data_IF_094608358104
#
_entry.id   IF_094608358104
#
_cell.length_a   1.000
_cell.length_b   1.000
_cell.length_c   1.000
_cell.angle_alpha   90.00
_cell.angle_beta   90.00
_cell.angle_gamma   90.00
#
_symmetry.space_group_name_H-M   'P 1'
#
loop_
_entity.id
_entity.type
_entity.pdbx_description
1 polymer ?
#
# COMPACT_ATOMS: atom_id res chain seq x y z
N UNK A 1 -14.22 -98.34 -15.11
CA UNK A 1 -14.79 -97.02 -15.59
C UNK A 1 -14.03 -95.69 -14.99
N UNK A 2 -13.06 -95.27 -15.18
CA UNK A 2 -12.64 -94.06 -14.13
C UNK A 2 -12.71 -92.82 -14.93
N UNK A 3 -13.28 -91.37 -14.19
CA UNK A 3 -13.20 -90.17 -14.36
C UNK A 3 -12.59 -89.87 -13.48
N UNK A 4 -11.16 -89.05 -14.13
CA UNK A 4 -10.80 -88.07 -13.63
C UNK A 4 -10.83 -86.70 -13.55
N UNK A 5 -11.82 -86.15 -12.68
CA UNK A 5 -11.93 -84.57 -13.02
C UNK A 5 -10.62 -83.99 -12.75
N UNK A 6 -9.74 -83.07 -13.54
CA UNK A 6 -8.70 -81.85 -13.60
C UNK A 6 -10.07 -80.65 -12.98
N UNK A 7 -9.48 -79.99 -11.90
CA UNK A 7 -10.15 -78.57 -11.52
C UNK A 7 -8.75 -77.72 -11.51
N UNK A 8 -8.94 -77.43 -13.03
CA UNK A 8 -8.03 -75.90 -12.68
C UNK A 8 -8.21 -74.45 -11.70
N UNK A 9 -7.69 -74.24 -11.04
CA UNK A 9 -7.86 -73.36 -9.82
C UNK A 9 -7.24 -71.66 -10.80
N UNK A 10 -8.37 -71.11 -10.71
CA UNK A 10 -7.70 -69.36 -11.65
C UNK A 10 -7.34 -69.14 -10.22
N UNK A 11 -6.05 -68.41 -10.22
CA UNK A 11 -6.00 -67.46 -9.05
C UNK A 11 -5.96 -65.81 -10.19
N UNK A 12 -6.70 -65.55 -9.11
CA UNK A 12 -7.53 -63.98 -9.79
C UNK A 12 -6.29 -62.86 -8.79
N UNK A 13 -5.35 -62.37 -9.45
CA UNK A 13 -4.32 -61.57 -9.09
C UNK A 13 -4.81 -60.53 -9.06
N UNK A 14 -5.72 -59.61 -8.08
CA UNK A 14 -6.12 -58.23 -7.80
C UNK A 14 -4.96 -56.99 -8.03
N UNK A 15 -4.40 -56.53 -8.91
CA UNK A 15 -3.44 -55.39 -8.73
C UNK A 15 -4.12 -54.49 -8.09
N UNK A 16 -3.83 -54.00 -6.88
CA UNK A 16 -4.70 -52.94 -6.63
C UNK A 16 -3.55 -51.39 -7.50
N UNK A 17 -3.92 -50.55 -8.34
CA UNK A 17 -3.65 -49.64 -9.02
C UNK A 17 -3.59 -48.35 -8.29
N UNK A 18 -2.76 -47.86 -7.23
CA UNK A 18 -2.57 -46.92 -6.27
C UNK A 18 -2.05 -45.60 -7.72
N UNK A 19 -3.54 -45.18 -7.73
CA UNK A 19 -2.90 -44.42 -8.94
C UNK A 19 -2.53 -42.64 -7.64
N UNK A 20 -1.88 -43.07 -7.46
CA UNK A 20 -1.12 -41.57 -6.89
C UNK A 20 -1.24 -40.20 -7.70
N UNK A 21 -2.69 -39.53 -7.51
CA UNK A 21 -2.83 -38.03 -8.09
C UNK A 21 -1.84 -37.44 -8.17
N UNK A 22 -0.88 -37.56 -8.78
CA UNK A 22 -0.01 -36.20 -9.19
C UNK A 22 -0.49 -34.96 -9.23
N UNK A 23 -0.94 -34.46 -7.76
CA UNK A 23 -0.88 -32.91 -8.10
C UNK A 23 0.07 -31.94 -8.77
N UNK A 24 -0.38 -31.86 -10.51
CA UNK A 24 0.51 -30.94 -10.96
C UNK A 24 0.99 -29.56 -10.26
N UNK A 25 1.99 -29.24 -9.66
CA UNK A 25 2.53 -28.58 -8.95
C UNK A 25 2.60 -27.45 -10.09
N UNK A 26 1.79 -26.55 -10.14
CA UNK A 26 1.95 -25.42 -10.98
C UNK A 26 2.85 -24.58 -10.52
N UNK A 27 4.37 -24.81 -11.89
CA UNK A 27 5.49 -23.85 -11.35
C UNK A 27 4.80 -22.52 -11.03
N UNK A 28 5.39 -21.95 -10.15
CA UNK A 28 4.95 -20.45 -9.55
C UNK A 28 5.59 -19.69 -10.35
N UNK A 29 5.63 -18.11 -10.35
CA UNK A 29 5.79 -17.18 -11.35
C UNK A 29 7.56 -17.09 -11.41
N UNK A 30 8.50 -16.71 -12.45
CA UNK A 30 9.53 -16.44 -12.19
C UNK A 30 10.03 -14.82 -12.33
N UNK A 31 8.91 -14.31 -12.59
CA UNK A 31 9.41 -12.84 -12.88
C UNK A 31 7.98 -12.25 -12.18
N UNK A 32 8.21 -11.05 -10.78
CA UNK A 32 7.13 -10.58 -10.47
C UNK A 32 7.46 -8.79 -9.98
N UNK A 33 6.20 -8.29 -10.76
CA UNK A 33 6.18 -6.84 -11.15
C UNK A 33 5.78 -6.13 -9.79
N UNK A 34 6.44 -5.18 -9.24
CA UNK A 34 5.85 -4.94 -7.44
C UNK A 34 5.79 -3.18 -8.28
N UNK A 35 4.70 -2.35 -7.48
CA UNK A 35 5.01 -0.91 -7.39
C UNK A 35 5.50 -0.21 -6.29
N UNK A 36 5.45 0.37 -6.19
CA UNK A 36 6.08 1.56 -5.19
C UNK A 36 5.71 3.08 -5.59
N UNK A 37 5.43 4.05 -4.68
CA UNK A 37 5.28 5.56 -4.78
C UNK A 37 6.47 6.34 -4.37
N UNK A 38 6.10 7.53 -4.25
CA UNK A 38 7.03 8.47 -3.70
C UNK A 38 7.04 8.16 -2.00
N UNK A 39 8.08 8.98 -1.27
CA UNK A 39 7.66 9.42 -0.03
C UNK A 39 8.56 8.12 0.79
N UNK A 40 8.61 8.42 2.16
CA UNK A 40 9.06 7.65 3.43
C UNK A 40 8.21 6.38 3.70
N UNK A 41 6.60 6.76 2.86
CA UNK A 41 5.25 5.29 3.09
C UNK A 41 6.09 4.55 2.66
N UNK A 42 7.09 4.61 1.42
CA UNK A 42 7.34 2.93 0.59
C UNK A 42 8.57 2.40 1.50
N UNK A 43 8.94 3.16 2.39
CA UNK A 43 10.81 2.59 2.71
C UNK A 43 11.07 1.34 2.76
N UNK A 44 9.73 0.39 3.50
CA UNK A 44 10.07 -1.00 3.60
C UNK A 44 9.88 -1.42 2.11
N UNK A 45 9.41 -1.21 1.25
CA UNK A 45 9.26 -1.51 -0.53
C UNK A 45 10.73 -1.47 -1.11
N UNK A 46 11.41 0.04 -0.27
CA UNK A 46 12.24 0.48 -1.02
C UNK A 46 13.55 -0.12 -0.38
N UNK A 47 13.79 -0.60 0.75
CA UNK A 47 14.63 -1.54 1.43
C UNK A 47 14.69 -2.88 0.86
N UNK A 48 13.55 -3.08 0.94
CA UNK A 48 13.29 -4.76 -0.06
C UNK A 48 13.77 -4.92 -1.41
N UNK A 49 13.62 -3.90 -1.63
CA UNK A 49 14.37 -3.63 -3.33
C UNK A 49 15.83 -3.16 -3.47
N UNK A 50 16.55 -2.80 -2.36
CA UNK A 50 17.63 -2.28 -2.57
C UNK A 50 18.76 -3.37 -1.82
N UNK A 51 18.29 -4.34 -1.04
CA UNK A 51 18.84 -5.22 -0.33
C UNK A 51 18.59 -6.86 -0.96
N UNK A 52 17.91 -7.07 -2.32
CA UNK A 52 16.87 -8.07 -2.86
C UNK A 52 16.31 -8.62 -1.89
N UNK A 53 15.52 -8.88 -0.93
CA UNK A 53 15.11 -9.77 0.22
C UNK A 53 14.14 -10.37 -0.33
N UNK A 54 12.95 -9.85 -1.71
CA UNK A 54 12.53 -10.89 -2.34
C UNK A 54 13.03 -11.91 -2.86
N UNK A 55 13.76 -11.80 -3.30
CA UNK A 55 14.64 -12.75 -4.17
C UNK A 55 15.40 -13.68 -3.43
N UNK A 56 15.61 -13.07 -2.32
CA UNK A 56 16.50 -14.22 -1.14
C UNK A 56 15.56 -14.73 -0.61
N UNK A 57 14.19 -14.31 -0.06
CA UNK A 57 13.07 -15.40 0.42
C UNK A 57 12.66 -16.55 -0.45
N UNK A 58 12.48 -16.25 -1.84
CA UNK A 58 11.88 -16.54 -2.86
C UNK A 58 12.96 -18.48 -3.08
N UNK A 59 14.22 -17.65 -3.38
CA UNK A 59 15.57 -18.89 -2.65
C UNK A 59 15.17 -20.03 -1.53
N UNK A 60 14.98 -19.40 -0.34
CA UNK A 60 14.49 -19.88 0.42
C UNK A 60 13.68 -20.37 0.38
N UNK A 61 12.31 -20.47 -0.07
CA UNK A 61 11.01 -20.62 -0.16
C UNK A 61 11.12 -22.29 -1.27
N UNK A 62 12.50 -22.13 -1.75
CA UNK A 62 12.45 -23.22 -3.16
C UNK A 62 12.36 -22.79 -4.34
N UNK A 63 12.03 -21.57 -4.60
CA UNK A 63 11.62 -21.08 -5.61
C UNK A 63 12.55 -20.68 -6.94
N UNK A 64 13.72 -20.94 -6.24
CA UNK A 64 15.22 -20.53 -7.02
C UNK A 64 15.00 -19.12 -7.19
N UNK A 65 15.81 -19.20 -8.20
CA UNK A 65 16.14 -17.38 -8.73
C UNK A 65 14.61 -16.81 -9.35
N UNK A 66 14.26 -15.53 -8.46
CA UNK A 66 13.34 -15.29 -9.47
C UNK A 66 13.61 -13.52 -9.89
N UNK A 67 13.06 -12.66 -10.79
CA UNK A 67 13.17 -11.90 -11.43
C UNK A 67 12.04 -10.48 -10.69
N UNK A 68 12.97 -9.71 -10.09
CA UNK A 68 12.11 -8.87 -9.43
C UNK A 68 12.10 -7.24 -10.05
N UNK A 69 10.63 -6.69 -10.89
CA UNK A 69 10.77 -5.36 -11.41
C UNK A 69 10.01 -4.48 -10.81
N UNK A 70 10.36 -3.89 -10.64
CA UNK A 70 9.77 -1.91 -9.40
C UNK A 70 9.61 -1.25 -10.59
N UNK A 71 8.51 -0.94 -10.60
CA UNK A 71 7.65 -0.07 -10.57
C UNK A 71 7.50 1.27 -10.30
N UNK A 72 8.04 2.71 -10.37
CA UNK A 72 7.61 3.81 -9.97
C UNK A 72 6.25 4.57 -10.30
N UNK A 73 5.21 4.25 -9.21
CA UNK A 73 4.07 4.88 -9.79
C UNK A 73 3.40 5.82 -8.81
N UNK A 74 2.62 6.82 -8.78
CA UNK A 74 2.12 7.48 -7.91
C UNK A 74 0.49 7.86 -8.33
N UNK A 75 -0.44 7.74 -6.87
CA UNK A 75 -1.44 7.58 -7.28
C UNK A 75 -2.50 6.63 -7.50
N UNK A 76 -3.62 5.90 -6.42
CA UNK A 76 -4.60 5.08 -6.40
C UNK A 76 -5.17 4.88 -8.09
N UNK A 77 -5.36 6.04 -8.38
CA UNK A 77 -5.97 5.62 -10.05
C UNK A 77 -4.92 5.07 -11.24
N UNK A 78 -4.47 5.78 -11.07
CA UNK A 78 -2.54 5.19 -11.67
C UNK A 78 -2.65 3.41 -11.86
N UNK A 79 -2.26 3.33 -10.47
CA UNK A 79 -2.17 1.76 -9.59
C UNK A 79 -3.19 0.91 -9.94
N UNK A 80 -4.67 1.23 -9.74
CA UNK A 80 -5.72 0.46 -9.82
C UNK A 80 -5.57 -0.19 -11.59
N UNK A 81 -5.86 1.20 -12.35
CA UNK A 81 -5.49 0.87 -13.49
C UNK A 81 -4.31 0.04 -14.29
N UNK A 82 -3.40 0.09 -13.50
CA UNK A 82 -1.92 -0.89 -13.92
C UNK A 82 -2.55 -2.49 -13.25
N UNK A 83 -2.89 -2.50 -12.09
CA UNK A 83 -3.24 -4.04 -11.60
C UNK A 83 -4.55 -4.48 -12.30
N UNK A 84 -5.62 -3.96 -12.85
CA UNK A 84 -6.64 -3.90 -13.84
C UNK A 84 -5.75 -4.41 -15.10
N UNK A 85 -4.88 -3.82 -15.11
CA UNK A 85 -4.83 -3.73 -17.30
C UNK A 85 -3.47 -5.54 -16.54
N UNK A 86 -3.45 -6.24 -15.48
CA UNK A 86 -2.26 -7.48 -15.40
C UNK A 86 -1.24 -6.83 -15.75
N UNK A 87 -0.33 -5.46 -15.17
CA UNK A 87 0.91 -5.35 -15.71
C UNK A 87 1.80 -5.19 -14.17
N UNK A 88 0.88 -5.44 -12.94
CA UNK A 88 1.36 -5.65 -11.67
C UNK A 88 1.11 -6.65 -10.95
N UNK A 89 2.07 -7.62 -10.05
CA UNK A 89 1.38 -8.73 -9.38
C UNK A 89 1.23 -8.32 -7.91
N UNK A 90 2.07 -7.15 -7.53
CA UNK A 90 2.17 -6.38 -6.16
C UNK A 90 2.28 -5.10 -6.50
N UNK A 91 1.50 -4.23 -5.45
CA UNK A 91 1.32 -2.94 -5.62
C UNK A 91 1.53 -2.00 -3.84
N UNK A 92 2.73 -1.77 -3.80
CA UNK A 92 2.24 -0.70 -2.75
C UNK A 92 1.23 0.73 -3.19
N UNK A 93 0.11 0.76 -2.37
CA UNK A 93 -0.76 2.07 -2.70
C UNK A 93 -1.21 3.01 -1.22
N UNK A 94 -1.65 3.76 -1.80
CA UNK A 94 -2.61 4.26 -0.03
C UNK A 94 -4.13 3.20 0.09
N UNK A 95 -4.52 3.41 1.24
CA UNK A 95 -5.79 2.37 1.43
C UNK A 95 -6.59 2.67 1.35
N UNK A 96 -6.99 3.59 0.83
CA UNK A 96 -8.09 4.58 0.05
C UNK A 96 -8.46 3.99 -1.29
N UNK A 97 -7.31 3.68 -1.81
CA UNK A 97 -7.05 3.86 -3.50
C UNK A 97 -7.26 1.97 -3.41
N UNK A 98 -6.56 0.88 -2.40
CA UNK A 98 -6.62 -0.54 -2.54
C UNK A 98 -8.17 -0.48 -2.04
N UNK A 99 -8.80 -0.16 -0.90
CA UNK A 99 -10.41 0.04 -1.10
C UNK A 99 -11.49 -0.29 -2.06
N UNK A 100 -10.41 0.89 -3.15
CA UNK A 100 -11.81 1.23 -4.33
C UNK A 100 -11.20 0.08 -5.16
N UNK A 101 -10.67 -0.01 -5.39
CA UNK A 101 -10.69 -1.17 -6.20
C UNK A 101 -11.02 -2.45 -5.83
N UNK A 102 -10.76 -2.74 -4.32
CA UNK A 102 -11.19 -3.92 -3.71
C UNK A 102 -12.72 -3.95 -3.87
N UNK A 103 -13.64 -3.07 -3.20
CA UNK A 103 -14.73 -2.89 -3.33
C UNK A 103 -15.59 -2.76 -4.80
N UNK A 104 -14.92 -2.52 -6.01
CA UNK A 104 -15.57 -2.32 -7.68
C UNK A 104 -15.22 -3.50 -8.15
N UNK A 105 -14.29 -4.50 -7.22
CA UNK A 105 -13.85 -5.79 -8.13
C UNK A 105 -14.77 -7.03 -7.17
N UNK A 106 -15.15 -6.67 -6.10
CA UNK A 106 -15.87 -7.75 -4.92
C UNK A 106 -16.61 -8.41 -6.01
N UNK A 107 -17.29 -9.86 -5.74
CA UNK A 107 -17.87 -10.61 -6.42
C UNK A 107 -17.23 -10.80 -7.88
N UNK A 108 -16.73 -10.27 -8.41
CA UNK A 108 -16.18 -10.30 -10.15
C UNK A 108 -15.15 -11.09 -10.23
N UNK A 109 -15.09 -12.21 -10.93
CA UNK A 109 -14.30 -13.76 -11.30
C UNK A 109 -12.97 -12.93 -12.26
N UNK A 110 -11.80 -13.17 -11.69
CA UNK A 110 -10.24 -13.01 -12.37
C UNK A 110 -10.26 -11.64 -11.85
N UNK A 111 -10.75 -10.73 -11.33
CA UNK A 111 -10.52 -9.54 -11.01
C UNK A 111 -10.67 -8.85 -9.89
N UNK A 112 -10.63 -9.47 -8.59
CA UNK A 112 -10.68 -9.36 -7.41
C UNK A 112 -9.41 -9.22 -6.81
N UNK A 113 -9.38 -8.39 -6.39
CA UNK A 113 -7.94 -8.01 -5.54
C UNK A 113 -8.00 -8.55 -4.02
N UNK A 114 -6.96 -8.45 -3.08
CA UNK A 114 -6.63 -8.57 -1.60
C UNK A 114 -5.60 -8.18 -1.36
N UNK A 115 -5.51 -7.25 0.01
CA UNK A 115 -4.70 -6.86 0.52
C UNK A 115 -3.50 -7.89 1.10
N UNK A 116 -2.63 -7.65 0.89
CA UNK A 116 -1.07 -8.64 1.28
C UNK A 116 -0.58 -8.66 2.44
N UNK A 117 -0.40 -6.96 2.97
CA UNK A 117 -0.35 -6.55 3.92
C UNK A 117 -0.50 -5.45 4.19
N UNK A 118 -0.38 -4.52 5.58
CA UNK A 118 -0.62 -2.70 5.68
C UNK A 118 1.38 -3.17 5.59
N UNK A 119 1.39 -1.55 5.23
CA UNK A 119 2.90 -1.52 5.01
C UNK A 119 3.41 -0.20 6.42
N UNK A 120 2.66 1.29 6.32
CA UNK A 120 2.91 2.02 6.71
C UNK A 120 2.18 2.89 7.49
N UNK A 121 2.42 3.77 8.55
CA UNK A 121 1.74 5.01 9.18
C UNK A 121 2.11 5.76 9.22
N UNK A 122 2.20 7.31 9.38
CA UNK A 122 2.90 8.74 9.19
C UNK A 122 1.73 9.95 9.33
N UNK A 123 2.37 11.05 9.59
CA UNK A 123 1.51 12.43 9.76
C UNK A 123 1.59 12.81 8.59
N UNK A 124 0.23 13.16 7.84
CA UNK A 124 0.07 13.81 6.89
C UNK A 124 0.01 15.55 7.17
N UNK A 125 0.42 16.29 6.37
CA UNK A 125 0.63 17.60 6.88
C UNK A 125 -0.03 18.14 5.64
N UNK A 126 -0.93 18.83 6.27
CA UNK A 126 -1.01 20.93 5.23
C UNK A 126 -0.40 21.37 5.82
N UNK A 127 0.30 21.59 4.67
CA UNK A 127 1.49 22.94 4.28
C UNK A 127 1.14 24.79 3.23
N UNK A 128 1.29 25.22 3.80
CA UNK A 128 0.58 26.87 3.13
C UNK A 128 2.50 27.58 3.28
N UNK A 129 1.96 28.23 1.84
CA UNK A 129 3.33 29.21 1.66
C UNK A 129 2.18 30.82 1.71
N UNK A 130 0.89 30.30 2.23
CA UNK A 130 0.07 32.17 2.34
C UNK A 130 -0.13 32.27 4.08
N UNK A 131 0.61 33.22 4.24
CA UNK A 131 0.65 34.08 5.72
C UNK A 131 -0.85 33.73 6.84
N UNK A 132 -1.94 33.97 5.58
CA UNK A 132 -3.04 34.40 6.16
C UNK A 132 -3.74 32.68 6.49
N UNK A 133 -3.65 31.63 5.84
CA UNK A 133 -4.09 30.50 6.35
C UNK A 133 -3.51 30.15 7.80
N UNK A 134 -3.68 30.13 8.43
CA UNK A 134 -3.42 29.40 10.26
C UNK A 134 -4.15 27.76 10.32
N UNK A 135 -5.56 27.83 9.75
CA UNK A 135 -6.25 26.93 9.91
C UNK A 135 -7.17 26.38 8.62
N UNK A 136 -7.78 25.45 8.98
CA UNK A 136 -8.55 24.89 7.86
C UNK A 136 -9.79 26.34 7.22
N UNK A 137 -10.21 26.76 8.02
CA UNK A 137 -11.51 27.75 8.11
C UNK A 137 -10.95 28.93 7.24
N UNK A 138 -9.47 29.21 7.53
CA UNK A 138 -8.52 30.20 6.40
C UNK A 138 -8.94 30.37 4.67
N UNK A 139 -9.21 28.97 4.65
CA UNK A 139 -8.88 28.59 3.07
C UNK A 139 -10.15 29.12 2.38
N UNK A 140 -9.86 29.53 1.51
CA UNK A 140 -10.60 30.42 0.15
C UNK A 140 -10.46 29.66 -1.20
N UNK A 141 -11.24 30.12 -1.80
CA UNK A 141 -11.49 29.76 -3.58
C UNK A 141 -9.66 30.10 -4.17
N UNK A 142 -9.16 31.22 -3.51
CA UNK A 142 -8.10 31.34 -4.28
C UNK A 142 -7.03 31.11 -3.88
N UNK A 143 -6.99 30.38 -2.62
CA UNK A 143 -5.99 29.06 -2.17
C UNK A 143 -6.58 27.69 -2.99
N UNK A 144 -5.10 26.46 -3.59
CA UNK A 144 -5.36 25.76 -4.18
C UNK A 144 -4.40 24.66 -3.72
N UNK A 145 -5.33 23.67 -3.15
CA UNK A 145 -4.46 22.05 -2.55
C UNK A 145 -4.30 21.36 -3.17
N UNK A 146 -3.05 21.21 -3.61
CA UNK A 146 -2.18 19.91 -4.18
C UNK A 146 -1.94 18.58 -3.66
N UNK A 147 -2.39 17.88 -4.28
CA UNK A 147 -2.27 16.31 -3.70
C UNK A 147 -2.06 15.40 -5.28
N UNK A 148 -1.62 14.52 -5.00
CA UNK A 148 -1.13 13.39 -6.43
C UNK A 148 -2.75 12.80 -6.70
N UNK A 149 -4.11 12.92 -6.20
CA UNK A 149 -5.11 12.48 -7.11
C UNK A 149 -6.48 12.96 -6.32
N UNK A 150 -7.14 13.75 -6.62
CA UNK A 150 -8.95 14.77 -6.48
C UNK A 150 -9.54 13.43 -6.41
N UNK A 151 -9.69 13.16 -4.96
CA UNK A 151 -10.80 12.53 -4.27
C UNK A 151 -10.74 11.19 -3.95
N UNK A 152 -9.60 10.62 -4.66
CA UNK A 152 -8.95 9.13 -4.52
C UNK A 152 -8.04 8.90 -3.87
N UNK A 153 -6.81 9.54 -4.01
CA UNK A 153 -5.54 9.61 -3.51
C UNK A 153 -5.85 9.61 -1.76
N UNK A 154 -4.90 8.74 -1.32
CA UNK A 154 -4.74 8.79 0.28
C UNK A 154 -4.67 10.31 0.81
N UNK A 155 -3.75 11.01 0.23
CA UNK A 155 -4.26 12.90 0.77
C UNK A 155 -5.47 13.40 0.77
N UNK A 156 -6.12 12.86 -0.28
CA UNK A 156 -7.52 13.42 -0.61
C UNK A 156 -8.50 13.04 0.34
N UNK A 157 -8.59 11.78 0.52
CA UNK A 157 -9.20 10.97 1.15
C UNK A 157 -8.92 11.31 3.02
N UNK A 158 -7.87 11.44 3.28
CA UNK A 158 -7.58 11.63 4.61
C UNK A 158 -7.79 13.31 4.83
N UNK A 159 -7.37 13.92 3.42
CA UNK A 159 -8.09 15.35 3.68
C UNK A 159 -9.92 15.84 4.27
N UNK A 160 -10.45 14.84 3.77
CA UNK A 160 -12.13 14.60 3.49
C UNK A 160 -12.19 14.17 5.13
N UNK A 161 -11.55 13.34 5.34
CA UNK A 161 -12.19 12.82 7.15
C UNK A 161 -11.62 13.59 7.76
N UNK A 162 -10.63 14.78 7.31
CA UNK A 162 -10.31 15.61 8.38
C UNK A 162 -11.46 17.26 8.32
N UNK A 163 -11.95 17.46 6.77
CA UNK A 163 -12.79 18.29 6.94
C UNK A 163 -14.38 18.17 7.49
N UNK A 164 -14.55 16.33 7.67
CA UNK A 164 -15.66 15.74 8.17
C UNK A 164 -15.80 16.25 9.79
N UNK A 165 -14.27 16.03 10.44
CA UNK A 165 -13.71 16.23 11.17
C UNK A 165 -14.09 17.95 11.92
N UNK A 166 -13.65 18.82 11.24
CA UNK A 166 -13.69 20.44 11.20
C UNK A 166 -14.92 20.67 11.35
N UNK A 167 -15.43 20.56 10.10
CA UNK A 167 -16.72 21.27 9.37
C UNK A 167 -18.16 20.64 9.72
N UNK A 168 -17.82 19.41 10.18
CA UNK A 168 -19.57 18.14 10.32
C UNK A 168 -19.44 17.29 9.22
N UNK A 169 -19.95 15.99 9.62
CA UNK A 169 -19.60 15.07 8.75
C UNK A 169 -20.16 14.93 7.55
N UNK A 170 -21.12 15.92 7.01
CA UNK A 170 -21.91 16.02 6.23
C UNK A 170 -21.10 17.59 5.20
N UNK A 171 -20.32 18.00 5.70
CA UNK A 171 -19.51 18.96 4.75
C UNK A 171 -17.70 18.31 4.57
N UNK A 172 -17.73 17.10 4.27
CA UNK A 172 -16.49 16.49 4.02
C UNK A 172 -16.12 16.87 2.81
N UNK A 173 -17.07 17.27 1.88
CA UNK A 173 -16.37 17.55 0.66
C UNK A 173 -15.91 18.92 0.73
N UNK A 174 -16.13 19.57 1.68
CA UNK A 174 -16.15 21.20 1.65
C UNK A 174 -14.44 21.55 1.02
N UNK A 175 -13.97 21.28 1.11
CA UNK A 175 -12.55 21.48 0.48
C UNK A 175 -12.45 20.86 -0.97
N UNK A 176 -12.79 20.05 -1.43
CA UNK A 176 -12.68 18.90 -2.75
C UNK A 176 -12.87 20.14 -3.70
N UNK A 177 -13.03 21.84 -3.74
CA UNK A 177 -13.29 22.48 -4.93
C UNK A 177 -12.21 23.31 -4.81
N UNK A 178 -10.74 23.37 -3.89
CA UNK A 178 -9.77 23.75 -3.59
C UNK A 178 -8.59 23.03 -4.19
N UNK A 179 -9.28 21.81 -4.91
CA UNK A 179 -8.07 20.41 -4.84
C UNK A 179 -7.48 20.74 -6.26
N UNK A 180 -5.95 20.19 -6.14
CA UNK A 180 -5.28 20.27 -7.70
C UNK A 180 -4.53 18.93 -7.75
N UNK A 181 -4.68 18.11 -8.88
CA UNK A 181 -3.93 16.85 -9.14
C UNK A 181 -2.97 17.50 -9.14
N UNK A 182 -1.68 17.17 -8.34
CA UNK A 182 -0.11 17.75 -8.79
C UNK A 182 0.62 15.69 -7.84
N UNK A 183 1.25 15.69 -8.48
CA UNK A 183 2.38 14.73 -8.15
C UNK A 183 3.12 15.51 -7.09
N UNK A 184 3.80 14.84 -6.07
CA UNK A 184 4.08 15.32 -4.79
C UNK A 184 5.57 15.78 -4.76
N UNK A 185 6.40 15.73 -5.82
CA UNK A 185 7.58 16.20 -6.10
C UNK A 185 7.33 17.72 -6.83
N UNK A 186 6.12 17.96 -7.92
CA UNK A 186 5.96 18.87 -8.25
C UNK A 186 5.54 19.90 -7.77
N UNK A 187 4.10 19.43 -6.52
CA UNK A 187 3.95 20.47 -5.61
C UNK A 187 4.75 20.85 -4.72
N UNK A 188 5.62 20.33 -4.53
CA UNK A 188 6.44 20.84 -3.58
C UNK A 188 7.55 21.82 -4.18
N UNK A 189 7.88 21.54 -5.71
CA UNK A 189 8.52 22.88 -6.26
C UNK A 189 7.38 24.01 -6.16
N UNK A 190 6.03 23.87 -7.23
CA UNK A 190 5.45 24.72 -6.96
C UNK A 190 4.76 25.45 -5.84
N UNK A 191 4.79 24.83 -4.66
CA UNK A 191 4.67 25.65 -3.33
C UNK A 191 5.69 26.17 -2.67
N UNK A 192 7.15 26.23 -2.95
CA UNK A 192 8.21 26.35 -2.54
C UNK A 192 8.67 27.94 -3.82
N UNK A 193 8.19 27.61 -5.22
CA UNK A 193 8.20 28.70 -5.46
C UNK A 193 7.35 30.03 -5.56
N UNK A 194 6.03 29.46 -4.54
CA UNK A 194 5.64 30.84 -3.90
C UNK A 194 4.88 31.86 -5.48
N UNK A 195 4.88 31.61 -6.61
CA UNK A 195 4.23 32.04 -7.83
C UNK A 195 3.17 31.30 -8.88
N UNK A 196 2.70 30.83 -8.14
CA UNK A 196 1.34 29.69 -8.66
C UNK A 196 0.06 29.70 -7.89
N UNK A 197 -1.08 28.95 -8.52
CA UNK A 197 -2.32 28.84 -7.83
C UNK A 197 -2.16 28.37 -6.50
N UNK A 198 -1.34 27.29 -6.21
CA UNK A 198 -0.37 26.52 -5.46
C UNK A 198 0.06 27.36 -4.08
N UNK A 199 -1.22 27.40 -3.09
CA UNK A 199 -0.51 28.08 -1.87
C UNK A 199 -0.56 27.09 -0.48
N UNK A 200 -1.17 25.73 -1.02
CA UNK A 200 -1.17 24.39 -0.16
C UNK A 200 -0.80 23.02 -0.57
N UNK A 201 -0.02 22.61 0.20
CA UNK A 201 0.20 20.84 -0.57
C UNK A 201 0.18 20.02 0.98
N UNK A 202 -0.58 19.04 0.68
CA UNK A 202 -0.89 17.72 1.79
C UNK A 202 -0.62 16.46 1.88
N UNK A 203 0.34 16.81 2.14
CA UNK A 203 1.46 15.46 1.91
C UNK A 203 2.20 14.69 3.29
N UNK A 204 2.93 13.53 2.58
CA UNK A 204 3.68 13.22 3.98
C UNK A 204 5.42 13.43 3.86
N UNK A 205 5.98 13.04 4.70
CA UNK A 205 7.76 12.82 4.24
C UNK A 205 7.91 12.32 3.31
N UNK A 206 9.65 12.75 2.51
CA UNK A 206 10.03 14.08 3.22
C UNK A 206 9.36 15.17 2.51
N UNK A 207 8.32 15.32 1.75
CA UNK A 207 8.09 16.61 1.56
C UNK A 207 7.40 17.74 2.37
N UNK A 208 7.06 17.22 3.17
CA UNK A 208 6.16 18.14 4.59
C UNK A 208 7.36 18.39 5.21
N UNK A 209 8.38 17.65 5.32
CA UNK A 209 9.63 18.54 6.08
C UNK A 209 10.43 19.01 5.11
N UNK A 210 10.50 19.05 3.98
CA UNK A 210 11.36 19.67 3.28
C UNK A 210 10.80 21.24 2.55
N UNK A 211 9.40 21.08 3.07
CA UNK A 211 8.49 22.81 2.49
C UNK A 211 8.93 23.65 3.83
N UNK A 212 8.97 22.84 5.20
CA UNK A 212 8.99 23.25 6.53
C UNK A 212 10.24 24.22 6.46
N UNK A 213 11.31 23.52 5.74
CA UNK A 213 12.97 23.77 5.20
C UNK A 213 12.56 25.77 4.87
N UNK A 214 11.81 26.16 4.35
CA UNK A 214 11.77 27.21 3.48
C UNK A 214 10.33 28.23 4.91
N UNK A 215 11.48 29.33 5.27
CA UNK A 215 10.63 30.53 6.61
C UNK A 215 9.50 30.84 6.02
N UNK A 216 8.87 30.97 4.87
CA UNK A 216 7.79 31.62 4.19
C UNK A 216 6.49 29.94 4.30
N UNK A 217 6.78 28.86 4.72
CA UNK A 217 6.31 28.09 4.63
C UNK A 217 5.46 27.49 5.92
N UNK A 218 4.02 27.51 6.40
CA UNK A 218 3.95 26.60 7.87
C UNK A 218 2.78 25.57 7.39
N UNK A 219 2.93 24.72 8.90
CA UNK A 219 2.02 23.59 8.47
C UNK A 219 0.74 24.60 9.16
N UNK A 220 -0.13 24.07 8.58
CA UNK A 220 -1.63 24.38 8.99
C UNK A 220 -2.03 23.67 10.08
N UNK A 221 -2.50 21.80 9.34
CA UNK A 221 -2.78 20.94 9.90
C UNK A 221 -1.58 19.65 9.93
N UNK A 222 -1.83 18.86 11.03
CA UNK A 222 -1.29 17.30 11.06
C UNK A 222 -2.38 16.47 11.32
N UNK A 223 -2.90 15.47 10.70
CA UNK A 223 -3.59 14.46 10.25
C UNK A 223 -3.73 13.47 11.69
N UNK A 224 -2.58 13.19 12.39
CA UNK A 224 -2.31 12.25 13.24
C UNK A 224 -3.08 13.37 14.78
N UNK A 225 -2.92 14.24 14.57
CA UNK A 225 -4.13 15.12 15.46
C UNK A 225 -5.11 14.78 15.75
N UNK A 226 -5.85 15.12 14.36
CA UNK A 226 -7.64 15.12 14.02
C UNK A 226 -7.74 13.43 14.08
N UNK A 227 -7.10 12.47 13.03
CA UNK A 227 -7.78 11.23 13.20
C UNK A 227 -7.61 10.05 14.03
N UNK A 228 -6.00 10.77 14.36
CA UNK A 228 -5.03 9.29 14.90
C UNK A 228 -3.95 9.02 13.86
N UNK A 229 -3.18 8.21 14.52
CA UNK A 229 -2.00 7.32 13.28
C UNK A 229 -2.97 5.96 13.43
N UNK A 230 -3.24 5.75 11.81
CA UNK A 230 -3.98 4.83 10.75
C UNK A 230 -3.17 4.15 9.87
N UNK A 231 -3.01 3.27 9.82
CA UNK A 231 -2.50 2.07 8.16
C UNK A 231 -2.65 3.25 7.14
N UNK A 232 -2.10 4.37 6.92
CA UNK A 232 -2.18 4.82 5.42
C UNK A 232 -1.49 4.01 3.88
N UNK A 233 -0.89 3.46 3.98
CA UNK A 233 -0.38 2.17 2.91
C UNK A 233 -0.99 0.78 3.07
N UNK A 234 -0.48 0.16 2.04
CA UNK A 234 -1.21 -1.01 2.44
C UNK A 234 -0.29 -1.64 0.69
N UNK A 235 0.14 -3.05 0.45
CA UNK A 235 0.28 -4.00 -0.08
C UNK A 235 -0.94 -4.98 -0.78
N UNK A 236 -1.48 -4.90 -1.85
CA UNK A 236 -2.26 -5.43 -2.33
C UNK A 236 -1.79 -6.11 -3.32
N UNK A 237 -2.87 -7.15 -4.25
CA UNK A 237 -2.46 -8.11 -5.41
C UNK A 237 -3.87 -8.65 -5.97
N UNK A 238 -3.74 -9.09 -7.17
CA UNK A 238 -4.86 -9.52 -7.71
C UNK A 238 -4.82 -11.25 -7.08
N UNK A 239 -6.72 -11.01 -6.69
CA UNK A 239 -6.59 -12.16 -5.87
C UNK A 239 -6.12 -13.95 -6.82
N UNK A 240 -6.29 -13.81 -7.96
CA UNK A 240 -5.79 -15.12 -8.79
C UNK A 240 -4.39 -15.14 -8.74
N UNK A 241 -3.78 -13.95 -8.69
CA UNK A 241 -1.95 -14.53 -8.63
C UNK A 241 -1.75 -14.94 -6.66
N UNK A 242 -2.52 -14.13 -6.12
CA UNK A 242 -2.00 -15.15 -4.79
C UNK A 242 -2.50 -16.52 -4.63
N UNK A 243 -3.70 -16.27 -5.13
CA UNK A 243 -3.77 -18.41 -5.22
C UNK A 243 -3.10 -19.19 -5.96
N UNK A 244 -2.54 -18.25 -6.96
CA UNK A 244 -1.59 -19.08 -8.20
C UNK A 244 -0.44 -19.87 -7.97
N UNK A 245 0.46 -18.49 -6.51
CA UNK A 245 1.29 -18.25 -6.09
C UNK A 245 1.50 -18.25 -4.54
N UNK A 246 1.17 -19.13 -3.91
CA UNK A 246 0.98 -18.97 -2.82
C UNK A 246 2.58 -18.51 -1.72
N UNK A 247 4.18 -19.42 -2.65
CA UNK A 247 5.15 -19.44 -1.78
C UNK A 247 5.24 -18.18 -2.10
N UNK A 248 5.42 -17.61 -3.50
CA UNK A 248 5.89 -16.28 -3.91
C UNK A 248 5.19 -15.15 -2.75
N UNK A 249 3.70 -15.19 -2.57
CA UNK A 249 3.06 -14.73 -1.76
C UNK A 249 3.92 -14.50 -0.20
N UNK A 250 3.80 -15.87 0.46
CA UNK A 250 4.19 -16.08 1.55
C UNK A 250 6.29 -15.28 1.51
N UNK A 251 7.04 -15.51 0.63
CA UNK A 251 8.45 -14.90 0.26
C UNK A 251 7.98 -13.38 0.63
N UNK A 252 6.75 -12.81 0.09
CA UNK A 252 6.60 -11.53 -0.77
C UNK A 252 6.53 -10.57 1.08
N UNK A 253 5.79 -11.29 1.98
CA UNK A 253 5.73 -10.82 3.33
C UNK A 253 6.70 -11.25 4.44
N UNK A 254 7.70 -12.49 3.88
CA UNK A 254 8.39 -12.63 4.53
C UNK A 254 9.66 -11.34 4.24
N UNK A 255 9.61 -11.35 3.27
CA UNK A 255 10.46 -10.25 2.65
C UNK A 255 10.12 -8.18 3.84
N UNK A 256 9.30 -8.28 3.20
CA UNK A 256 8.40 -7.29 4.15
C UNK A 256 8.51 -7.26 5.71
N UNK A 257 8.34 -8.11 6.38
CA UNK A 257 8.84 -8.37 7.86
C UNK A 257 9.81 -8.36 8.35
N UNK A 258 11.06 -8.81 7.04
CA UNK A 258 12.53 -8.47 7.30
C UNK A 258 13.04 -7.14 6.95
N UNK A 259 12.57 -6.52 5.88
CA UNK A 259 12.41 -5.11 5.83
C UNK A 259 12.36 -3.93 7.03
N UNK A 260 11.02 -4.18 8.05
CA UNK A 260 10.72 -3.84 8.85
C UNK A 260 11.60 -3.63 10.10
N UNK A 261 12.03 -5.05 10.15
CA UNK A 261 13.25 -5.28 10.75
C UNK A 261 14.16 -5.04 10.71
N UNK A 262 14.77 -4.61 9.56
CA UNK A 262 16.20 -3.89 9.38
C UNK A 262 15.65 -2.23 9.70
N UNK A 263 14.87 -1.78 9.23
CA UNK A 263 13.96 -0.65 9.40
C UNK A 263 14.53 -0.34 11.03
N UNK A 264 13.64 -1.18 12.22
CA UNK A 264 13.99 -0.98 13.11
C UNK A 264 14.86 -1.10 13.89
N UNK A 265 16.25 -2.29 13.45
CA UNK A 265 17.73 -2.25 13.83
C UNK A 265 17.70 -1.29 13.52
N UNK A 266 18.09 -0.47 12.56
CA UNK A 266 19.34 0.50 12.08
C UNK A 266 18.21 1.30 11.05
N UNK A 267 18.56 2.29 11.82
CA UNK A 267 17.01 3.87 11.31
C UNK A 267 18.42 4.46 10.16
N UNK A 268 19.80 4.41 10.56
CA UNK A 268 20.46 4.98 9.71
C UNK A 268 20.49 4.60 8.31
N UNK A 269 20.70 3.05 8.64
CA UNK A 269 21.47 2.21 7.45
C UNK A 269 19.97 2.66 6.51
N UNK A 270 18.94 2.55 6.60
CA UNK A 270 17.48 2.27 6.39
C UNK A 270 17.56 3.56 5.51
N UNK A 271 17.66 5.05 6.11
CA UNK A 271 18.11 6.40 6.04
C UNK A 271 19.06 6.57 4.57
N UNK A 272 20.08 5.86 5.35
CA UNK A 272 21.00 6.12 3.97
C UNK A 272 20.43 5.13 2.26
N UNK A 273 19.93 4.16 2.82
CA UNK A 273 18.89 3.64 1.53
C UNK A 273 18.26 4.39 0.86
N UNK A 274 17.29 4.82 1.74
CA UNK A 274 16.16 5.81 0.98
C UNK A 274 16.83 6.82 0.61
N UNK A 275 17.94 7.64 0.83
CA UNK A 275 18.65 8.93 0.58
C UNK A 275 19.45 8.16 -1.17
N UNK A 276 19.72 6.85 -0.99
CA UNK A 276 20.48 6.79 -2.39
C UNK A 276 19.22 6.26 -3.68
N UNK A 277 18.12 5.53 -3.41
CA UNK A 277 17.50 5.39 -3.60
C UNK A 277 16.06 6.20 -4.44
N UNK A 278 16.16 7.89 -3.81
CA UNK A 278 15.32 8.70 -3.77
C UNK A 278 15.61 9.80 -4.95
N UNK A 279 14.68 10.22 -5.53
CA UNK A 279 14.71 11.52 -6.72
C UNK A 279 14.72 12.47 -5.85
N UNK A 280 14.31 12.51 -4.52
CA UNK A 280 14.19 13.90 -4.17
C UNK A 280 15.59 13.96 -3.28
N UNK A 281 15.87 15.29 -3.27
CA UNK A 281 17.30 15.91 -2.34
C UNK A 281 16.75 16.14 -1.02
N UNK A 282 17.43 15.08 -0.26
CA UNK A 282 17.16 14.93 1.00
C UNK A 282 18.46 14.34 1.95
N UNK A 283 18.45 14.99 2.73
CA UNK A 283 19.93 14.77 3.78
C UNK A 283 19.62 13.29 4.32
N UNK A 284 20.17 12.38 4.94
CA UNK A 284 20.19 11.21 5.94
C UNK A 284 19.59 12.02 7.04
N UNK A 285 20.29 12.92 7.80
CA UNK A 285 20.09 13.39 8.83
C UNK A 285 18.96 13.61 8.88
N UNK A 286 17.95 14.34 8.12
CA UNK A 286 16.08 14.55 8.00
C UNK A 286 15.75 13.64 7.33
N UNK A 287 15.96 12.41 6.94
CA UNK A 287 15.23 11.23 6.35
C UNK A 287 15.25 10.43 8.23
N UNK A 288 16.57 10.05 8.77
CA UNK A 288 16.61 9.77 10.41
C UNK A 288 15.80 10.32 10.97
N UNK A 289 15.59 12.01 11.37
CA UNK A 289 14.69 12.47 11.96
C UNK A 289 13.44 12.84 11.54
N UNK A 290 12.89 11.96 10.17
CA UNK A 290 11.41 11.22 10.04
C UNK A 290 11.18 10.08 10.42
N UNK A 291 12.33 8.80 10.13
CA UNK A 291 12.40 7.44 10.70
C UNK A 291 12.16 7.44 12.58
N UNK A 292 12.52 8.81 13.10
CA UNK A 292 12.70 8.94 14.84
C UNK A 292 10.91 9.76 15.09
N UNK A 293 10.64 9.91 14.24
CA UNK A 293 9.39 10.45 14.70
C UNK A 293 8.05 9.27 15.32
N UNK A 294 7.55 9.71 15.81
CA UNK A 294 6.67 8.58 16.92
C UNK A 294 5.49 7.59 16.11
N UNK A 295 5.03 9.28 14.85
CA UNK A 295 4.06 9.05 14.03
C UNK A 295 4.49 7.85 12.97
N UNK A 296 5.46 7.77 12.87
CA UNK A 296 5.80 7.17 11.44
C UNK A 296 6.11 5.65 12.10
N UNK A 297 5.64 4.69 11.45
CA UNK A 297 5.45 3.44 11.86
C UNK A 297 5.53 2.46 10.54
N UNK A 298 6.01 1.50 10.59
CA UNK A 298 6.08 0.25 9.69
C UNK A 298 5.75 -0.97 10.30
N UNK A 299 4.72 -1.51 9.65
CA UNK A 299 3.82 -2.60 9.96
C UNK A 299 3.31 -3.36 9.19
N UNK A 300 3.16 -5.03 8.77
CA UNK A 300 2.83 -5.46 7.86
C UNK A 300 1.21 -5.91 8.94
N UNK A 301 0.72 -5.39 10.05
CA UNK A 301 -0.35 -5.98 10.43
C UNK A 301 -1.06 -4.11 10.36
N UNK A 302 -2.67 -4.38 9.99
CA UNK A 302 -3.19 -3.51 9.66
C UNK A 302 -3.74 -2.40 11.02
N UNK A 303 -3.72 -1.25 11.23
CA UNK A 303 -4.18 -0.55 12.19
C UNK A 303 -5.43 0.04 11.99
N UNK A 304 -6.32 0.17 12.42
CA UNK A 304 -7.89 0.75 11.81
C UNK A 304 -7.89 1.52 10.53
N UNK A 305 -7.67 0.22 9.71
CA UNK A 305 -7.94 0.09 8.17
C UNK A 305 -9.37 0.09 7.75
N UNK A 306 -10.20 -0.04 8.70
CA UNK A 306 -11.49 0.05 8.91
C UNK A 306 -12.39 1.30 8.42
N UNK A 307 -11.32 2.39 9.12
CA UNK A 307 -11.61 3.73 9.85
C UNK A 307 -12.59 4.67 8.18
N UNK A 308 -11.11 4.16 7.22
CA UNK A 308 -11.51 3.96 5.90
C UNK A 308 -12.54 4.12 4.70
N UNK A 309 -12.24 2.77 5.09
CA UNK A 309 -13.81 1.71 4.78
C UNK A 309 -15.15 2.48 4.83
N UNK A 310 -15.24 2.37 5.95
CA UNK A 310 -16.49 3.24 6.85
C UNK A 310 -16.34 4.85 6.34
N UNK A 311 -15.79 5.56 6.46
CA UNK A 311 -15.88 6.59 5.79
C UNK A 311 -15.63 6.69 4.33
N UNK A 312 -15.38 6.12 3.53
CA UNK A 312 -15.71 5.92 2.22
C UNK A 312 -16.77 5.68 1.51
N UNK A 313 -17.50 4.71 2.57
CA UNK A 313 -18.72 3.90 2.17
C UNK A 313 -19.70 5.12 2.65
N UNK A 314 -20.06 6.05 3.36
CA UNK A 314 -20.61 7.23 4.08
C UNK A 314 -20.69 8.31 3.14
N UNK A 315 -19.20 8.57 2.73
CA UNK A 315 -18.89 9.97 1.83
C UNK A 315 -19.65 8.90 0.16
N UNK A 316 -20.36 7.75 0.37
CA UNK A 316 -20.31 7.08 -1.30
C UNK A 316 -19.30 6.63 -2.64
N UNK A 317 -18.24 6.59 -2.10
CA UNK A 317 -17.54 6.48 -2.57
C UNK A 317 -17.01 4.80 -2.99
N UNK A 318 -17.52 3.90 -2.13
CA UNK A 318 -17.24 2.83 -2.24
C UNK A 318 -18.77 2.41 -2.27
N UNK A 319 -19.19 1.40 -2.63
CA UNK A 319 -20.54 0.52 -2.45
C UNK A 319 -20.50 -0.41 -1.64
N UNK A 320 -19.36 -1.35 -1.97
CA UNK A 320 -19.54 -2.45 -1.14
C UNK A 320 -18.26 -2.09 -0.03
N UNK A 321 -18.84 -2.36 1.36
CA UNK A 321 -17.98 -2.46 2.52
C UNK A 321 -17.40 -3.40 3.02
N UNK A 322 -16.38 -3.82 3.00
CA UNK A 322 -16.15 -5.24 4.20
C UNK A 322 -16.67 -4.70 5.65
N UNK A 323 -16.99 -5.93 6.00
CA UNK A 323 -17.47 -5.95 7.12
C UNK A 323 -16.26 -6.51 8.41
N UNK A 324 -15.20 -6.32 8.33
CA UNK A 324 -14.25 -6.31 8.98
C UNK A 324 -13.07 -6.16 8.27
N UNK A 325 -11.73 -5.91 9.01
CA UNK A 325 -10.74 -5.77 8.32
C UNK A 325 -9.95 -6.82 7.49
N UNK A 326 -10.66 -8.05 8.07
CA UNK A 326 -10.04 -9.89 7.84
C UNK A 326 -10.85 -10.23 6.17
N UNK A 327 -11.67 -9.07 5.79
CA UNK A 327 -12.11 -9.36 4.47
C UNK A 327 -11.44 -8.86 3.02
N UNK A 328 -10.62 -8.01 4.04
CA UNK A 328 -9.72 -7.17 2.99
C UNK A 328 -8.32 -7.90 2.39
N UNK A 329 -8.06 -8.70 3.50
CA UNK A 329 -6.82 -9.00 3.52
C UNK A 329 -6.66 -10.79 3.34
N UNK A 330 -5.26 -11.30 3.16
CA UNK A 330 -5.11 -12.59 3.14
C UNK A 330 -5.11 -12.97 4.24
N UNK A 331 -5.40 -14.33 4.41
CA UNK A 331 -5.46 -15.29 5.43
C UNK A 331 -4.18 -15.03 6.22
N UNK A 332 -3.18 -15.30 6.00
CA UNK A 332 -1.91 -15.51 6.72
C UNK A 332 -1.92 -14.31 7.51
N UNK A 333 -2.66 -13.02 7.18
CA UNK A 333 -2.76 -11.80 8.65
C UNK A 333 -3.78 -12.34 9.59
N UNK A 334 -4.41 -13.27 9.56
CA UNK A 334 -5.75 -12.91 10.27
C UNK A 334 -5.62 -13.61 11.47
N UNK A 335 -4.47 -14.00 12.07
CA UNK A 335 -3.87 -14.06 13.78
C UNK A 335 -3.55 -13.25 14.00
N UNK A 336 -3.01 -11.93 13.44
CA UNK A 336 -2.34 -10.58 13.83
C UNK A 336 -3.07 -9.95 14.61
N UNK A 337 -3.12 -8.99 15.16
CA UNK A 337 -3.80 -8.25 15.83
C UNK A 337 -4.20 -6.79 15.32
N UNK A 338 -4.71 -7.02 14.22
CA UNK A 338 -4.97 -5.90 12.85
C UNK A 338 -6.73 -5.44 13.47
N UNK A 339 -6.63 -3.92 12.81
CA UNK A 339 -8.21 -3.68 12.64
C UNK A 339 -8.53 -2.74 11.51
#
# INVERSE_FOLDING_TARGET
MNFWKYTKALAFTAALGVAVAATTAHAEVKEVRISKGFGILYLPLIVMADQKMLEEQAAKAGLGDIKVNWLMLDGGNVINDAMMAGTLDFAGTGAPGFITLWSKAKGIPNVEVVGVSALSSTSLWLNSNNPKVKTLQDLSPSDKIALPGIKTSLSAVVLQMIAAHEFGRENYAKLDPLTVGLPHPEALAALKAGQTEITTHFTSPPFSYLELQDPKIHRVVNSVDVIGNITLDVTFAPKRFVDANPKTTDAFLAALDEANAFIAKDKKAAAEIYVKNSNVKVSVEDVLAMLEDKDTQFSTTPNKVMDFADFMHLAGTIKVKPATWTDLFIPQLHQRSGS
#
